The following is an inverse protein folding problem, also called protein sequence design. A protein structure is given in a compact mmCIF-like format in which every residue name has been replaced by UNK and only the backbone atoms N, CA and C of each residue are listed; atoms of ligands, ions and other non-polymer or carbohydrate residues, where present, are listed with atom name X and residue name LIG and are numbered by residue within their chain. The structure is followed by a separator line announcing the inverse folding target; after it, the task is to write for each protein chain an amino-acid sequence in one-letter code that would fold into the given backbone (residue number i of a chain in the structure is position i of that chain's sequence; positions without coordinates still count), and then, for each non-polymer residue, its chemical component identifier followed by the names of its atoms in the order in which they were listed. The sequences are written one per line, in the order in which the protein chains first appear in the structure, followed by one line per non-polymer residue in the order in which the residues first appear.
data_IF_297410243180
#
_entry.id   IF_297410243180
#
_cell.length_a   1.000
_cell.length_b   1.000
_cell.length_c   1.000
_cell.angle_alpha   90.00
_cell.angle_beta   90.00
_cell.angle_gamma   90.00
#
_symmetry.space_group_name_H-M   'P 1'
#
loop_
_entity.id
_entity.type
_entity.pdbx_description
1 polymer ?
#
# COMPACT_ATOMS: atom_id res chain seq x y z
N UNK A 1 19.09 28.63 12.12
CA UNK A 1 19.37 26.73 11.77
C UNK A 1 20.03 25.64 13.07
N UNK A 2 20.27 26.77 13.89
CA UNK A 2 20.80 25.39 14.75
C UNK A 2 20.15 25.47 15.95
N UNK A 3 19.45 27.05 16.53
CA UNK A 3 18.53 27.31 17.74
C UNK A 3 17.40 27.11 17.56
N UNK A 4 16.80 26.35 16.22
CA UNK A 4 15.86 25.77 15.77
C UNK A 4 15.31 23.76 15.85
N UNK A 5 16.83 23.75 15.31
CA UNK A 5 16.75 22.15 15.85
C UNK A 5 16.72 22.07 17.11
N UNK A 6 17.13 22.49 18.29
CA UNK A 6 17.29 22.64 19.50
C UNK A 6 16.32 22.43 20.11
N UNK A 7 15.21 23.77 19.98
CA UNK A 7 13.59 23.91 19.98
C UNK A 7 12.81 23.07 19.93
N UNK A 8 13.38 22.23 18.65
CA UNK A 8 12.40 21.39 17.95
C UNK A 8 12.99 19.44 19.06
N UNK A 9 13.99 19.59 19.82
CA UNK A 9 14.48 18.64 20.27
C UNK A 9 13.84 18.95 21.86
N UNK A 10 13.43 20.48 21.96
CA UNK A 10 13.38 20.71 23.64
C UNK A 10 11.88 20.95 23.76
N UNK A 11 10.99 20.62 23.23
CA UNK A 11 9.84 20.68 23.25
C UNK A 11 8.60 20.29 21.83
N UNK A 12 8.81 18.92 21.26
CA UNK A 12 7.65 18.18 20.00
C UNK A 12 6.60 18.89 20.62
N UNK A 13 5.93 19.39 21.09
CA UNK A 13 4.22 19.14 21.64
C UNK A 13 3.82 21.09 21.75
N UNK A 14 5.14 22.12 21.63
CA UNK A 14 4.46 23.42 21.43
C UNK A 14 3.58 23.91 20.60
N UNK A 15 2.55 24.56 20.65
CA UNK A 15 1.59 24.94 20.07
C UNK A 15 2.05 26.15 19.11
N UNK A 16 3.33 26.89 19.38
CA UNK A 16 3.78 27.43 18.70
C UNK A 16 4.58 26.91 17.70
N UNK A 17 4.95 25.85 17.11
CA UNK A 17 5.62 24.85 16.02
C UNK A 17 4.53 24.50 15.47
N UNK A 18 3.32 24.18 15.45
CA UNK A 18 2.56 23.78 14.94
C UNK A 18 2.05 25.08 13.93
N UNK A 19 1.99 26.23 14.65
CA UNK A 19 1.20 27.76 14.15
C UNK A 19 2.49 27.89 12.66
N UNK A 20 3.45 27.12 13.07
CA UNK A 20 4.99 28.23 12.42
C UNK A 20 4.58 26.82 10.66
N UNK A 21 4.28 25.90 11.11
CA UNK A 21 4.06 24.99 9.80
C UNK A 21 3.11 25.31 9.25
N UNK A 22 1.74 25.65 9.95
CA UNK A 22 0.53 26.10 8.88
C UNK A 22 0.94 27.30 8.40
N UNK A 23 1.22 28.40 8.99
CA UNK A 23 1.55 29.73 8.20
C UNK A 23 2.37 29.33 7.43
N UNK A 24 3.42 28.47 6.90
CA UNK A 24 4.66 28.17 5.93
C UNK A 24 4.09 27.33 4.98
N UNK A 25 2.98 26.38 5.53
CA UNK A 25 2.60 26.01 4.22
C UNK A 25 1.63 26.27 3.44
N UNK A 26 0.71 27.47 4.15
CA UNK A 26 -0.55 28.36 3.47
C UNK A 26 0.82 29.25 1.99
N UNK A 27 1.96 30.03 2.60
CA UNK A 27 2.31 30.64 1.88
C UNK A 27 3.24 29.93 0.54
N UNK A 28 3.45 28.51 1.06
CA UNK A 28 4.27 27.81 0.04
C UNK A 28 3.35 26.13 0.32
N UNK A 29 2.61 26.02 -0.35
CA UNK A 29 1.54 24.68 -0.66
C UNK A 29 2.34 23.89 -1.52
N UNK A 30 3.07 24.48 -2.42
CA UNK A 30 4.19 23.90 -3.42
C UNK A 30 5.30 22.75 -2.56
N UNK A 31 5.64 23.17 -1.41
CA UNK A 31 6.95 22.78 -0.80
C UNK A 31 7.28 21.30 -0.65
N UNK A 32 7.04 20.63 -1.27
CA UNK A 32 7.86 19.29 -0.68
C UNK A 32 8.18 18.67 0.73
N UNK A 33 9.20 19.54 1.10
CA UNK A 33 10.11 19.56 2.19
C UNK A 33 9.35 20.02 3.52
N UNK A 34 8.43 21.17 2.91
CA UNK A 34 7.69 21.42 4.80
C UNK A 34 6.44 20.67 4.78
N UNK A 35 6.25 20.15 3.56
CA UNK A 35 4.74 18.82 3.76
C UNK A 35 5.39 18.04 4.36
N UNK A 36 6.46 16.96 4.07
CA UNK A 36 7.09 16.15 4.28
C UNK A 36 7.24 15.65 6.27
N UNK A 37 8.23 17.08 6.08
CA UNK A 37 8.45 17.03 7.75
C UNK A 37 7.51 17.33 9.02
N UNK A 38 6.35 18.30 8.12
CA UNK A 38 4.97 18.41 9.07
C UNK A 38 4.10 17.06 9.40
N UNK A 39 3.84 16.19 8.25
CA UNK A 39 3.47 15.16 8.12
C UNK A 39 4.29 13.72 9.11
N UNK A 40 5.75 13.74 8.86
CA UNK A 40 6.60 12.84 9.64
C UNK A 40 6.63 13.15 10.99
N UNK A 41 6.33 14.57 11.89
CA UNK A 41 5.95 15.13 13.22
C UNK A 41 4.32 14.71 13.23
N UNK A 42 3.36 14.68 12.42
CA UNK A 42 2.11 14.60 12.82
C UNK A 42 2.39 12.82 13.24
N UNK A 43 2.90 11.93 11.92
CA UNK A 43 2.72 10.78 12.73
C UNK A 43 3.68 10.22 14.00
N UNK A 44 4.84 11.15 13.94
CA UNK A 44 5.53 10.44 15.63
C UNK A 44 4.53 11.01 17.07
N UNK A 45 4.02 11.79 16.61
CA UNK A 45 2.17 11.81 17.79
C UNK A 45 1.48 11.01 17.75
N UNK A 46 1.25 10.56 16.48
CA UNK A 46 0.05 9.58 16.57
C UNK A 46 0.70 7.90 16.95
N UNK A 47 2.17 7.88 16.70
CA UNK A 47 2.42 6.95 16.86
C UNK A 47 2.32 5.99 18.05
N UNK A 48 2.01 6.28 18.95
CA UNK A 48 1.91 5.96 20.83
C UNK A 48 0.00 6.12 21.07
N UNK A 49 -0.57 6.74 20.17
CA UNK A 49 -1.89 6.80 20.47
C UNK A 49 -2.39 4.85 19.58
N UNK A 50 -4.04 4.70 20.47
CA UNK A 50 -4.47 3.76 19.65
C UNK A 50 -5.36 4.29 18.08
N UNK A 51 -5.58 3.18 17.26
CA UNK A 51 -5.74 3.47 16.11
C UNK A 51 -7.30 4.18 16.31
N UNK A 52 -8.21 4.07 17.29
CA UNK A 52 -9.84 5.04 17.28
C UNK A 52 -9.35 6.52 17.70
N UNK A 53 -8.21 6.82 18.19
CA UNK A 53 -8.29 8.15 18.78
C UNK A 53 -8.50 9.32 17.48
N UNK A 54 -9.03 10.44 17.60
CA UNK A 54 -9.51 11.70 16.88
C UNK A 54 -7.89 11.68 16.18
N UNK A 55 -6.95 12.57 16.43
CA UNK A 55 -5.86 12.30 16.24
C UNK A 55 -5.43 11.54 14.80
N UNK A 56 -5.97 10.20 14.50
CA UNK A 56 -5.60 9.85 13.14
C UNK A 56 -6.44 10.34 12.57
N UNK A 57 -7.94 11.18 12.73
CA UNK A 57 -8.84 11.56 11.49
C UNK A 57 -8.05 13.22 11.30
N UNK A 58 -7.65 13.73 12.10
CA UNK A 58 -6.77 14.82 11.62
C UNK A 58 -5.91 14.36 10.68
N UNK A 59 -4.92 13.49 11.63
CA UNK A 59 -3.85 13.07 10.12
C UNK A 59 -4.31 12.62 9.03
N UNK A 60 -5.13 11.85 9.22
CA UNK A 60 -6.14 11.49 7.36
C UNK A 60 -6.54 12.65 6.71
N UNK A 61 -7.03 14.08 6.97
CA UNK A 61 -7.41 15.35 6.79
C UNK A 61 -5.94 15.90 6.24
N UNK A 62 -4.77 15.60 6.97
CA UNK A 62 -3.89 16.44 6.77
C UNK A 62 -3.14 16.07 5.42
N UNK A 63 -3.32 14.51 5.68
CA UNK A 63 -2.78 14.21 4.44
C UNK A 63 -3.70 14.19 3.04
N UNK A 64 -4.64 14.36 3.13
CA UNK A 64 -5.79 14.65 1.79
C UNK A 64 -5.41 16.25 1.25
N UNK A 65 -5.56 16.98 2.11
CA UNK A 65 -4.52 18.23 1.77
C UNK A 65 -3.58 18.44 1.19
N UNK A 66 -2.24 17.44 1.84
CA UNK A 66 -1.32 17.51 1.44
C UNK A 66 -1.33 17.16 -0.27
N UNK A 67 -2.00 15.77 -0.66
CA UNK A 67 -2.21 15.37 -1.69
C UNK A 67 -2.92 16.07 -2.70
N UNK A 68 -3.72 17.40 -2.55
CA UNK A 68 -4.72 18.05 -3.31
C UNK A 68 -2.69 18.83 -4.05
N UNK A 69 -2.07 19.06 -3.58
CA UNK A 69 -0.65 19.75 -3.85
C UNK A 69 0.53 19.03 -4.40
N UNK A 70 0.65 17.75 -3.62
CA UNK A 70 1.76 16.70 -3.44
C UNK A 70 1.22 15.58 -4.27
N UNK A 71 0.58 15.68 -4.97
CA UNK A 71 -0.63 13.96 -5.91
C UNK A 71 1.00 13.73 -6.40
N UNK A 72 2.27 14.44 -7.35
CA UNK A 72 2.88 13.70 -7.76
C UNK A 72 3.97 13.22 -7.41
N UNK A 73 4.26 12.89 -5.82
CA UNK A 73 5.46 12.88 -4.70
C UNK A 73 4.91 11.56 -4.42
N UNK A 74 5.62 10.39 -4.80
CA UNK A 74 6.00 9.49 -4.27
C UNK A 74 5.94 8.76 -3.02
N UNK A 75 6.99 9.72 -2.25
CA UNK A 75 7.10 9.79 -0.92
C UNK A 75 5.87 9.92 0.46
N UNK A 76 5.64 11.29 0.11
CA UNK A 76 3.92 11.76 0.49
C UNK A 76 3.14 10.88 0.40
N UNK A 77 2.72 9.69 -0.42
CA UNK A 77 2.29 8.72 -0.93
C UNK A 77 2.55 7.01 -0.06
N UNK A 78 3.24 7.35 0.20
CA UNK A 78 4.01 5.82 1.01
C UNK A 78 3.71 6.38 2.17
N UNK A 79 4.11 7.08 2.74
CA UNK A 79 3.84 7.59 4.26
C UNK A 79 2.06 7.73 4.31
N UNK A 80 1.37 8.18 3.87
CA UNK A 80 -0.21 8.36 3.72
C UNK A 80 -0.69 6.67 3.93
N UNK A 81 -0.31 6.23 2.83
CA UNK A 81 -0.59 4.43 2.71
C UNK A 81 -0.40 3.47 3.31
N UNK A 82 1.24 3.91 4.23
CA UNK A 82 1.28 3.10 4.91
C UNK A 82 0.42 3.41 6.53
N UNK A 83 0.31 4.45 6.92
CA UNK A 83 -0.34 4.84 8.10
C UNK A 83 -1.91 4.46 7.70
N UNK A 84 -2.35 4.75 6.05
CA UNK A 84 -3.95 4.41 6.54
C UNK A 84 -3.52 2.49 6.31
N UNK A 85 -2.55 1.87 5.93
CA UNK A 85 -3.24 -0.11 5.83
C UNK A 85 -3.05 0.09 7.52
N UNK A 86 -1.90 0.97 8.64
CA UNK A 86 -1.68 0.42 10.00
C UNK A 86 -3.54 0.86 10.71
N UNK A 87 -4.07 2.02 10.22
CA UNK A 87 -5.33 2.13 11.04
C UNK A 87 -6.90 0.83 10.43
N UNK A 88 -6.13 -0.20 9.93
CA UNK A 88 -7.04 -1.31 8.89
C UNK A 88 -8.42 -0.96 8.56
N UNK A 89 -8.82 0.66 7.91
CA UNK A 89 -9.59 0.60 7.00
C UNK A 89 -9.87 0.53 5.58
N UNK A 90 -10.13 -0.88 5.20
CA UNK A 90 -10.31 -1.67 4.21
C UNK A 90 -10.77 -0.87 2.99
N UNK A 91 -11.53 -0.31 3.04
CA UNK A 91 -12.29 0.42 1.96
C UNK A 91 -11.18 1.31 1.32
N UNK A 92 -10.89 2.10 2.68
CA UNK A 92 -10.41 3.30 2.53
C UNK A 92 -9.06 3.33 2.00
N UNK A 93 -8.48 2.45 2.72
CA UNK A 93 -6.82 2.20 2.80
C UNK A 93 -7.07 1.22 1.00
N UNK A 94 -7.74 0.34 0.34
CA UNK A 94 -7.83 -0.17 -0.77
C UNK A 94 -8.42 1.15 -2.12
N UNK A 95 -8.91 2.19 -1.89
CA UNK A 95 -9.01 3.29 -2.51
C UNK A 95 -8.02 4.77 -2.79
N UNK A 96 -7.39 4.44 -1.06
CA UNK A 96 -6.11 5.65 -1.32
C UNK A 96 -5.11 4.47 -2.53
N UNK A 97 -5.02 3.27 -2.51
CA UNK A 97 -3.90 2.62 -3.30
C UNK A 97 -4.21 2.63 -4.57
N UNK A 98 -5.48 2.35 -4.84
CA UNK A 98 -5.73 2.91 -6.54
C UNK A 98 -5.42 3.86 -7.00
N UNK A 99 -5.96 5.08 -5.86
CA UNK A 99 -5.46 6.45 -6.21
C UNK A 99 -3.81 6.62 -6.79
N UNK A 100 -3.54 6.63 -5.86
CA UNK A 100 -2.09 6.25 -5.92
C UNK A 100 -1.42 5.78 -7.30
N UNK A 101 -1.64 4.70 -7.57
CA UNK A 101 -1.55 3.80 -8.76
C UNK A 101 -1.51 4.95 -10.31
N UNK A 102 -3.07 5.77 -10.09
CA UNK A 102 -3.50 6.55 -11.18
C UNK A 102 -2.80 7.51 -11.06
N UNK A 103 -2.34 8.44 -10.03
CA UNK A 103 -1.68 9.71 -9.92
C UNK A 103 -0.06 9.54 -10.28
N UNK A 104 0.43 8.58 -9.75
CA UNK A 104 2.11 8.04 -9.80
C UNK A 104 2.06 7.64 -11.08
N UNK A 105 3.74 7.84 -11.93
CA UNK A 105 4.48 7.33 -13.19
C UNK A 105 4.56 6.18 -12.59
N UNK A 106 4.14 4.86 -13.78
CA UNK A 106 4.52 3.62 -13.59
C UNK A 106 5.66 3.31 -13.26
N UNK A 107 7.09 3.86 -13.05
CA UNK A 107 8.00 3.63 -12.69
C UNK A 107 8.12 4.07 -11.13
N UNK A 108 6.98 4.07 -10.74
CA UNK A 108 7.02 4.71 -8.95
C UNK A 108 6.04 3.53 -8.27
N UNK A 109 5.43 2.68 -9.14
CA UNK A 109 4.97 1.67 -9.19
C UNK A 109 5.02 0.59 -7.98
N UNK A 110 6.57 0.14 -8.27
CA UNK A 110 6.69 -0.68 -7.60
C UNK A 110 6.49 -0.84 -5.83
N UNK A 111 6.92 0.45 -5.16
CA UNK A 111 6.85 0.48 -3.85
C UNK A 111 5.18 0.44 -3.25
N UNK A 112 4.71 1.06 -4.68
CA UNK A 112 2.81 1.34 -3.96
C UNK A 112 2.65 -0.26 -4.33
N UNK A 113 2.86 -1.12 -5.42
CA UNK A 113 2.42 -2.62 -5.35
C UNK A 113 3.26 -3.47 -3.94
N UNK A 114 4.42 -2.93 -3.39
CA UNK A 114 4.66 -4.01 -2.41
C UNK A 114 3.91 -3.24 -1.12
N UNK A 115 3.56 -2.30 -1.08
CA UNK A 115 2.31 -1.92 0.14
C UNK A 115 1.12 -2.47 -0.19
N UNK A 116 0.44 -2.71 -1.72
CA UNK A 116 -0.94 -2.81 -1.57
C UNK A 116 -0.85 -4.41 -1.11
N UNK A 117 0.06 -5.35 -1.72
CA UNK A 117 0.00 -6.54 -1.88
C UNK A 117 0.39 -7.10 0.14
N UNK A 118 0.47 -6.27 0.98
CA UNK A 118 1.01 -6.24 1.92
C UNK A 118 -0.35 -6.00 2.82
N UNK A 119 -1.27 -5.09 1.90
CA UNK A 119 -2.50 -4.98 2.69
C UNK A 119 -3.31 -6.07 1.87
N UNK A 120 -2.89 -6.54 1.04
CA UNK A 120 -4.62 -7.77 0.49
C UNK A 120 -4.14 -8.45 1.40
N UNK A 121 -2.88 -9.51 2.19
CA UNK A 121 -2.22 -9.86 2.59
C UNK A 121 -3.13 -10.09 4.03
N UNK A 122 -3.41 -9.01 4.16
CA UNK A 122 -3.75 -9.10 5.85
C UNK A 122 -5.37 -9.08 5.98
N UNK A 123 -5.58 -9.94 7.28
CA UNK A 123 -6.98 -10.72 7.59
C UNK A 123 -8.13 -9.38 7.75
N UNK A 124 -9.54 -9.39 7.11
CA UNK A 124 -10.50 -8.47 7.10
C UNK A 124 -10.31 -7.83 5.85
N UNK A 125 -9.36 -8.07 4.58
CA UNK A 125 -9.91 -8.08 3.24
C UNK A 125 -10.46 -9.28 2.33
N UNK A 126 -11.60 -8.63 1.43
CA UNK A 126 -11.93 -9.71 0.99
C UNK A 126 -11.15 -10.66 0.14
N UNK A 127 -12.13 -11.75 -0.31
CA UNK A 127 -10.74 -12.87 -1.27
C UNK A 127 -11.12 -11.74 -2.50
N UNK A 128 -12.15 -11.74 -2.59
CA UNK A 128 -12.28 -11.44 -4.37
C UNK A 128 -11.17 -10.04 -4.79
N UNK A 129 -11.46 -9.38 -3.94
CA UNK A 129 -10.56 -8.22 -3.93
C UNK A 129 -8.97 -8.31 -3.67
N UNK A 130 -8.57 -9.24 -2.81
CA UNK A 130 -6.84 -9.63 -3.04
C UNK A 130 -7.12 -9.95 -4.88
N UNK A 131 -7.79 -11.13 -4.79
CA UNK A 131 -7.94 -11.30 -6.52
C UNK A 131 -7.63 -10.59 -7.51
N UNK A 132 -8.42 -9.92 -7.52
CA UNK A 132 -8.31 -8.74 -8.36
C UNK A 132 -7.21 -7.78 -8.47
N UNK A 133 -6.71 -7.38 -7.43
CA UNK A 133 -5.64 -6.41 -7.16
C UNK A 133 -4.17 -7.47 -7.53
N UNK A 134 -4.17 -8.94 -7.18
CA UNK A 134 -3.18 -9.80 -7.96
C UNK A 134 -3.12 -9.94 -9.40
N UNK A 135 -4.06 -9.86 -9.91
CA UNK A 135 -4.37 -10.18 -11.49
C UNK A 135 -3.73 -8.54 -11.91
N UNK A 136 -4.10 -7.66 -11.16
CA UNK A 136 -3.78 -6.07 -11.95
C UNK A 136 -2.02 -6.41 -11.74
N UNK A 137 -1.49 -6.49 -10.48
CA UNK A 137 0.20 -6.71 -10.32
C UNK A 137 0.21 -7.96 -10.89
N UNK A 138 -0.13 -8.99 -11.77
CA UNK A 138 0.72 -9.67 -12.71
C UNK A 138 0.61 -9.41 -14.28
N UNK A 139 -0.07 -8.24 -14.33
CA UNK A 139 0.06 -7.12 -15.54
C UNK A 139 0.95 -6.27 -15.54
N UNK A 140 1.53 -5.77 -14.39
CA UNK A 140 2.64 -4.99 -13.96
C UNK A 140 3.93 -5.93 -13.95
N UNK A 141 3.72 -6.82 -13.74
CA UNK A 141 5.22 -7.81 -13.80
C UNK A 141 4.48 -9.00 -13.04
N UNK A 142 4.97 -9.85 -14.34
CA UNK A 142 4.53 -11.69 -14.32
C UNK A 142 5.21 -12.03 -13.19
N UNK A 143 6.24 -12.01 -13.38
CA UNK A 143 7.28 -12.84 -12.21
C UNK A 143 6.95 -13.55 -10.86
N UNK A 144 5.62 -12.66 -10.33
CA UNK A 144 5.27 -12.99 -8.93
C UNK A 144 3.88 -13.77 -9.00
N UNK A 145 3.66 -14.49 -10.02
CA UNK A 145 3.19 -15.59 -10.17
C UNK A 145 2.71 -16.62 -8.84
N UNK A 146 3.91 -17.37 -8.55
CA UNK A 146 4.30 -18.02 -7.75
C UNK A 146 3.33 -17.65 -6.31
N UNK A 147 4.04 -15.88 -5.78
CA UNK A 147 3.38 -15.45 -4.81
C UNK A 147 1.41 -15.68 -4.64
N UNK A 148 1.36 -15.54 -6.31
CA UNK A 148 -0.23 -15.12 -6.11
C UNK A 148 -0.70 -16.78 -6.44
N UNK A 149 0.05 -17.77 -6.58
CA UNK A 149 -0.63 -19.28 -6.53
C UNK A 149 -0.84 -20.05 -4.88
N UNK A 150 -0.27 -19.35 -4.63
CA UNK A 150 0.63 -19.52 -2.90
C UNK A 150 -0.47 -19.38 -1.99
N UNK A 151 -1.14 -17.68 -2.31
CA UNK A 151 -2.25 -16.76 -1.68
C UNK A 151 -3.82 -17.53 -2.07
N UNK A 152 -3.64 -18.31 -3.72
CA UNK A 152 -4.92 -18.54 -3.99
C UNK A 152 -5.10 -20.12 -3.35
N UNK A 153 -3.74 -21.21 -2.87
CA UNK A 153 -3.82 -22.31 -2.50
C UNK A 153 -3.79 -22.27 -1.16
N UNK A 154 -3.95 -21.32 -0.45
CA UNK A 154 -4.21 -21.02 1.39
C UNK A 154 -5.47 -20.40 1.02
N UNK A 155 -6.25 -19.61 0.53
CA UNK A 155 -7.69 -19.22 0.10
C UNK A 155 -8.45 -19.95 0.51
N UNK A 156 -9.60 -20.59 0.88
CA UNK A 156 -10.61 -21.44 1.08
C UNK A 156 -11.42 -21.77 -0.52
N UNK A 157 -11.14 -21.22 -1.37
CA UNK A 157 -11.69 -21.00 -2.69
C UNK A 157 -11.08 -21.71 -3.93
N UNK A 158 -10.65 -23.03 -3.56
CA UNK A 158 -9.73 -23.93 -3.97
C UNK A 158 -10.19 -23.96 -5.77
N UNK A 159 -11.83 -24.02 -6.05
CA UNK A 159 -12.58 -24.02 -7.43
C UNK A 159 -11.98 -23.12 -7.97
N UNK A 160 -11.92 -21.73 -7.50
CA UNK A 160 -11.95 -20.44 -8.65
C UNK A 160 -10.31 -20.68 -8.53
N UNK A 161 -9.36 -20.71 -7.26
CA UNK A 161 -8.15 -20.55 -7.61
C UNK A 161 -7.73 -21.89 -8.45
N UNK A 162 -7.96 -22.97 -8.74
CA UNK A 162 -7.88 -23.99 -10.05
C UNK A 162 -8.19 -23.44 -11.33
N UNK A 163 -9.32 -22.72 -11.72
CA UNK A 163 -10.03 -22.60 -12.86
C UNK A 163 -9.10 -21.55 -12.92
N UNK A 164 -8.49 -19.89 -12.43
CA UNK A 164 -7.92 -18.85 -12.57
C UNK A 164 -6.29 -19.26 -12.85
N UNK A 165 -5.98 -20.71 -12.36
CA UNK A 165 -4.55 -20.99 -12.53
C UNK A 165 -4.47 -21.76 -13.68
N UNK A 166 -5.44 -22.59 -13.71
CA UNK A 166 -5.70 -22.95 -15.40
C UNK A 166 -5.18 -22.04 -16.62
N UNK A 167 -6.03 -20.61 -16.43
CA UNK A 167 -6.18 -19.64 -17.30
C UNK A 167 -4.47 -18.86 -17.61
N UNK A 168 -3.87 -18.91 -16.56
CA UNK A 168 -2.64 -18.51 -16.48
C UNK A 168 -1.25 -19.45 -16.98
N UNK A 169 -1.47 -20.85 -16.65
CA UNK A 169 -1.32 -21.72 -17.50
C UNK A 169 -1.31 -21.39 -18.89
N UNK A 170 -1.95 -21.53 -19.16
CA UNK A 170 -2.40 -21.39 -20.59
C UNK A 170 -2.19 -20.24 -21.39
N UNK A 171 -1.84 -19.34 -20.93
CA UNK A 171 -0.77 -17.94 -21.43
C UNK A 171 0.81 -18.81 -22.35
N UNK A 172 0.73 -18.47 -23.28
CA UNK A 172 2.06 -19.16 -24.51
C UNK A 172 3.47 -18.34 -23.54
N UNK A 173 3.32 -17.17 -23.31
CA UNK A 173 4.35 -16.05 -23.26
C UNK A 173 4.96 -16.47 -21.55
N UNK A 174 4.38 -17.29 -20.65
CA UNK A 174 4.39 -17.71 -19.68
C UNK A 174 5.81 -18.76 -19.12
N UNK A 175 6.71 -17.90 -18.14
CA UNK A 175 7.74 -18.76 -17.93
C UNK A 175 7.89 -18.83 -16.44
N UNK A 176 8.23 -20.25 -15.50
CA UNK A 176 8.30 -19.54 -14.33
C UNK A 176 9.48 -19.47 -13.48
N UNK A 177 9.81 -18.93 -12.55
CA UNK A 177 11.03 -18.11 -12.37
C UNK A 177 11.72 -18.83 -10.87
N UNK A 178 11.16 -18.89 -9.98
CA UNK A 178 11.64 -19.76 -9.18
C UNK A 178 11.77 -20.84 -9.02
N UNK A 179 12.20 -21.79 -10.57
CA UNK A 179 12.96 -23.41 -11.02
C UNK A 179 12.16 -24.09 -11.07
N UNK A 180 10.77 -24.20 -10.63
CA UNK A 180 9.88 -24.77 -11.06
C UNK A 180 9.28 -24.31 -12.37
N UNK A 181 9.17 -26.02 -13.16
CA UNK A 181 8.68 -25.96 -14.46
C UNK A 181 6.76 -25.61 -14.57
N UNK A 182 6.58 -24.95 -16.07
CA UNK A 182 5.52 -25.26 -15.91
C UNK A 182 4.51 -25.87 -15.47
N UNK A 183 5.17 -27.33 -16.32
CA UNK A 183 4.79 -28.69 -15.77
C UNK A 183 4.96 -28.91 -14.12
N UNK A 184 5.69 -28.80 -13.14
CA UNK A 184 5.37 -28.81 -11.98
C UNK A 184 3.97 -27.82 -11.34
N UNK A 185 3.59 -26.70 -12.27
CA UNK A 185 2.87 -25.79 -11.89
C UNK A 185 1.35 -26.46 -12.30
N UNK A 186 1.59 -27.22 -13.52
CA UNK A 186 0.72 -27.85 -14.14
C UNK A 186 -0.17 -29.33 -12.74
N UNK A 187 1.19 -29.83 -12.07
CA UNK A 187 1.12 -30.86 -11.26
C UNK A 187 0.33 -30.76 -10.15
N UNK A 188 0.77 -29.12 -9.68
CA UNK A 188 0.00 -28.06 -8.44
C UNK A 188 -1.43 -28.25 -8.53
N UNK A 189 -1.68 -27.94 -9.96
CA UNK A 189 -3.51 -27.74 -9.93
C UNK A 189 -3.95 -28.94 -10.31
N UNK A 190 -3.01 -30.02 -11.06
CA UNK A 190 -3.87 -31.74 -10.51
C UNK A 190 -4.47 -31.60 -9.31
N UNK A 191 -3.02 -31.73 -8.17
CA UNK A 191 -3.16 -32.13 -7.00
C UNK A 191 -3.88 -30.94 -6.29
N UNK A 192 -4.41 -29.92 -6.62
CA UNK A 192 -5.61 -28.81 -6.00
C UNK A 192 -6.82 -29.27 -6.73
N UNK A 193 -7.00 -29.90 -8.12
CA UNK A 193 -8.47 -30.36 -8.41
C UNK A 193 -8.78 -32.03 -8.21
N UNK A 194 -7.46 -32.65 -7.79
CA UNK A 194 -7.59 -33.78 -7.32
C UNK A 194 -7.79 -34.03 -6.08
N UNK A 195 -7.64 -33.16 -5.12
CA UNK A 195 -7.58 -33.44 -3.60
C UNK A 195 -9.63 -32.68 -3.28
N UNK A 196 -10.18 -32.50 -3.89
CA UNK A 196 -11.36 -32.25 -3.94
C UNK A 196 -12.58 -33.79 -3.45
N UNK A 197 -11.82 -34.20 -2.74
CA UNK A 197 -12.55 -35.43 -1.72
C UNK A 197 -12.75 -34.86 -0.46
#
# INVERSE_FOLDING_TARGET
DLMYEEEVLRNPFSLKMWWRYLRALKALPGSYKLWHAYLAELLDVVRNLPVVHPEFEALNNTFERALVTMHKMPRIWAMCLQALTEQHFVSRSHRALDRALCELPVTQHGGIWELYLRFVRQEGVPIETSFRVYRRYLMYDSDHIEDFIEFLSNSRLRKESAERLASVLNDDQFYPIKGKSKHNLWLELCDLLTKQR
#
